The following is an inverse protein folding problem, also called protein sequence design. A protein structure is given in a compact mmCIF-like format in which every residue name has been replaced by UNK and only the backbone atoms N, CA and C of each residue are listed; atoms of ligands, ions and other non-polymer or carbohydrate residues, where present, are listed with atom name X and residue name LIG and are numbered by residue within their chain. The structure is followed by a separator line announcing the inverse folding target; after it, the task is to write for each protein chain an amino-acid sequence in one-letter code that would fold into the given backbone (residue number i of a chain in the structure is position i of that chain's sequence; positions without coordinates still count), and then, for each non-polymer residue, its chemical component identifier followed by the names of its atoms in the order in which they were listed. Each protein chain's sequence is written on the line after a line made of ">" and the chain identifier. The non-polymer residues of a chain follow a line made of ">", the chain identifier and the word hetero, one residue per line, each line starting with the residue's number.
data_IF_724552477150
#
_entry.id   IF_724552477150
#
_cell.length_a   1.000
_cell.length_b   1.000
_cell.length_c   1.000
_cell.angle_alpha   90.00
_cell.angle_beta   90.00
_cell.angle_gamma   90.00
#
_symmetry.space_group_name_H-M   'P 1'
#
loop_
_entity.id
_entity.type
_entity.pdbx_description
1 polymer ?
#
# COMPACT_ATOMS: atom_id res chain seq x y z
N UNK A 1 -16.88 76.96 -28.79
CA UNK A 1 -18.45 77.04 -29.43
C UNK A 1 -18.64 75.99 -28.25
N UNK A 2 -19.71 76.60 -27.23
CA UNK A 2 -19.90 75.66 -25.96
C UNK A 2 -20.73 74.39 -26.69
N UNK A 3 -20.69 73.43 -26.17
CA UNK A 3 -21.49 72.17 -25.83
C UNK A 3 -20.77 71.27 -24.34
N UNK A 4 -21.12 71.53 -22.91
CA UNK A 4 -22.14 71.08 -22.57
C UNK A 4 -21.90 69.54 -22.56
N UNK A 5 -22.52 68.50 -21.18
CA UNK A 5 -22.21 67.17 -20.71
C UNK A 5 -23.96 66.76 -21.29
N UNK A 6 -23.69 65.42 -21.32
CA UNK A 6 -24.92 64.80 -20.93
C UNK A 6 -24.91 63.18 -21.17
N UNK A 7 -24.84 62.69 -19.39
CA UNK A 7 -24.89 61.33 -18.82
C UNK A 7 -25.68 60.43 -19.77
N UNK A 8 -25.34 59.42 -20.12
CA UNK A 8 -26.45 58.01 -19.93
C UNK A 8 -25.95 56.55 -19.73
N UNK A 9 -26.66 56.50 -18.70
CA UNK A 9 -26.21 55.00 -18.22
C UNK A 9 -26.53 54.01 -18.30
N UNK A 10 -25.59 52.51 -18.46
CA UNK A 10 -25.77 51.37 -18.76
C UNK A 10 -25.22 50.89 -17.70
N UNK A 11 -26.13 50.59 -16.94
CA UNK A 11 -25.82 49.04 -15.63
C UNK A 11 -25.90 47.93 -16.38
N UNK A 12 -24.66 47.57 -16.76
CA UNK A 12 -24.35 46.46 -17.36
C UNK A 12 -25.11 45.24 -16.43
N UNK A 13 -26.36 44.79 -17.11
CA UNK A 13 -26.65 43.38 -15.65
C UNK A 13 -25.77 42.31 -16.09
N UNK A 14 -25.38 41.87 -14.12
CA UNK A 14 -24.26 40.75 -14.84
C UNK A 14 -25.40 39.49 -13.90
N UNK A 15 -25.66 38.57 -15.16
CA UNK A 15 -26.36 37.73 -14.62
C UNK A 15 -25.85 36.26 -13.59
N UNK A 16 -26.07 36.68 -12.49
CA UNK A 16 -25.70 35.84 -11.58
C UNK A 16 -26.12 34.56 -12.13
N UNK A 17 -24.91 33.86 -12.34
CA UNK A 17 -24.54 32.30 -12.92
C UNK A 17 -25.21 31.70 -11.26
N UNK A 18 -26.16 31.08 -11.58
CA UNK A 18 -26.93 30.15 -10.24
C UNK A 18 -25.74 29.04 -10.04
N UNK A 19 -25.15 28.41 -8.47
CA UNK A 19 -24.87 27.29 -8.56
C UNK A 19 -25.49 26.15 -8.62
N UNK A 20 -25.89 25.58 -9.56
CA UNK A 20 -26.67 24.13 -10.20
C UNK A 20 -25.24 23.13 -10.31
N UNK A 21 -24.37 22.76 -9.53
CA UNK A 21 -23.62 21.93 -9.18
C UNK A 21 -23.59 21.50 -8.02
N UNK A 22 -25.00 21.01 -7.66
CA UNK A 22 -25.33 19.55 -6.79
C UNK A 22 -24.21 18.44 -7.05
N UNK A 23 -23.28 18.14 -7.23
CA UNK A 23 -22.04 17.49 -7.21
C UNK A 23 -23.08 16.01 -5.62
N UNK A 24 -24.17 15.72 -6.48
CA UNK A 24 -24.64 14.85 -5.14
C UNK A 24 -23.29 13.54 -5.57
N UNK A 25 -22.55 13.23 -4.38
CA UNK A 25 -21.85 12.41 -4.43
C UNK A 25 -22.69 11.03 -4.49
N UNK A 26 -22.45 10.13 -5.06
CA UNK A 26 -23.36 8.80 -4.52
C UNK A 26 -22.76 8.39 -3.73
N UNK A 27 -23.58 8.18 -2.53
CA UNK A 27 -23.12 7.80 -1.15
C UNK A 27 -22.06 6.43 -1.66
N UNK A 28 -20.81 6.78 -1.24
CA UNK A 28 -19.97 5.17 -1.70
C UNK A 28 -20.24 4.92 -0.59
N UNK A 29 -21.19 3.67 -1.33
CA UNK A 29 -21.35 2.23 -0.42
C UNK A 29 -19.73 2.11 -0.37
N UNK A 30 -19.16 1.60 0.74
CA UNK A 30 -18.01 0.71 0.96
C UNK A 30 -18.24 -0.36 0.55
N UNK A 31 -18.24 -0.59 -1.37
CA UNK A 31 -18.19 -1.74 -1.84
C UNK A 31 -16.91 -2.00 -1.03
N UNK A 32 -17.06 -3.67 -0.39
CA UNK A 32 -16.30 -4.12 0.50
C UNK A 32 -14.94 -4.30 -0.88
N UNK A 33 -13.68 -3.46 -0.39
CA UNK A 33 -13.09 -3.61 -1.66
C UNK A 33 -12.25 -5.19 -1.75
N UNK A 34 -12.88 -6.26 -2.09
CA UNK A 34 -12.13 -7.43 -1.81
C UNK A 34 -11.17 -7.80 -2.55
N UNK A 35 -9.81 -8.44 -2.20
CA UNK A 35 -8.68 -8.95 -2.85
C UNK A 35 -8.81 -9.88 -4.09
N UNK A 36 -10.18 -9.95 -4.32
CA UNK A 36 -10.17 -11.63 -5.09
C UNK A 36 -9.79 -12.23 -5.55
N UNK A 37 -8.92 -11.67 -6.58
CA UNK A 37 -7.69 -11.53 -7.30
C UNK A 37 -6.41 -12.30 -6.76
N UNK A 38 -6.37 -11.70 -5.25
CA UNK A 38 -4.95 -12.11 -4.72
C UNK A 38 -5.88 -13.42 -3.64
N UNK A 39 -5.40 -14.32 -4.10
CA UNK A 39 -5.37 -15.28 -2.92
C UNK A 39 -4.18 -15.80 -2.88
N UNK A 40 -3.71 -16.79 -2.07
CA UNK A 40 -2.41 -17.54 -1.44
C UNK A 40 -1.68 -18.18 -3.20
N UNK A 41 -2.81 -19.07 -4.00
CA UNK A 41 -2.66 -19.65 -5.31
C UNK A 41 -1.52 -18.47 -6.09
N UNK A 42 -2.18 -17.60 -6.04
CA UNK A 42 -1.41 -16.40 -6.93
C UNK A 42 -0.30 -15.53 -6.28
N UNK A 43 0.11 -15.84 -5.30
CA UNK A 43 1.05 -15.39 -4.49
C UNK A 43 2.63 -16.44 -4.96
N UNK A 44 2.15 -17.30 -5.05
CA UNK A 44 2.95 -18.64 -5.23
C UNK A 44 3.63 -18.05 -6.71
N UNK A 45 2.08 -18.40 -7.69
CA UNK A 45 2.60 -18.06 -9.26
C UNK A 45 3.40 -16.62 -9.41
N UNK A 46 2.86 -15.74 -8.98
CA UNK A 46 3.65 -14.42 -8.67
C UNK A 46 4.93 -14.90 -8.51
N UNK A 47 5.11 -15.59 -7.17
CA UNK A 47 7.05 -16.02 -7.26
C UNK A 47 7.54 -16.80 -7.96
N UNK A 48 6.76 -17.32 -8.67
CA UNK A 48 7.60 -18.24 -9.99
C UNK A 48 7.72 -17.42 -10.91
N UNK A 49 6.84 -16.63 -11.58
CA UNK A 49 7.08 -15.55 -12.65
C UNK A 49 8.27 -14.50 -12.40
N UNK A 50 8.62 -14.00 -11.30
CA UNK A 50 9.63 -13.31 -10.66
C UNK A 50 10.48 -13.49 -10.30
N UNK A 51 10.56 -15.34 -10.04
CA UNK A 51 12.49 -16.06 -9.22
C UNK A 51 12.70 -15.72 -8.06
N UNK A 52 11.26 -14.80 -7.43
CA UNK A 52 11.41 -15.05 -5.95
C UNK A 52 10.03 -15.82 -5.46
N UNK A 53 10.56 -17.26 -5.02
CA UNK A 53 9.24 -17.96 -4.05
C UNK A 53 8.58 -17.46 -3.07
N UNK A 54 7.39 -17.55 -2.92
CA UNK A 54 6.64 -17.14 -1.97
C UNK A 54 7.40 -17.83 -0.66
N UNK A 55 7.18 -17.48 0.50
CA UNK A 55 7.64 -17.94 2.05
C UNK A 55 9.01 -18.98 1.93
N UNK A 56 9.99 -18.35 0.66
CA UNK A 56 10.93 -19.04 0.66
C UNK A 56 12.04 -18.49 2.03
N UNK A 57 13.31 -19.23 2.08
CA UNK A 57 14.02 -18.40 3.29
C UNK A 57 15.07 -17.46 2.48
N UNK A 58 15.08 -16.36 3.24
CA UNK A 58 15.63 -15.26 2.55
C UNK A 58 16.91 -14.30 3.38
N UNK A 59 17.40 -13.73 3.14
CA UNK A 59 18.31 -13.02 3.83
C UNK A 59 18.16 -11.46 3.42
N UNK A 60 18.38 -10.41 4.35
CA UNK A 60 17.83 -8.98 4.08
C UNK A 60 19.31 -8.47 3.07
N UNK A 61 18.82 -8.04 1.96
CA UNK A 61 20.17 -7.52 1.30
C UNK A 61 20.84 -6.36 1.70
N UNK A 62 22.06 -6.42 1.46
CA UNK A 62 23.04 -4.81 1.58
C UNK A 62 22.99 -4.01 0.69
N UNK A 63 22.44 -3.07 0.15
CA UNK A 63 21.63 -2.67 1.12
C UNK A 63 20.45 -2.96 0.80
N UNK A 64 19.91 -3.17 2.33
CA UNK A 64 18.19 -3.44 2.32
C UNK A 64 17.29 -2.78 1.17
N UNK A 65 17.75 -1.43 0.63
CA UNK A 65 17.03 -1.49 -0.82
C UNK A 65 17.82 -0.07 -1.65
N UNK A 66 17.42 -0.16 -3.19
CA UNK A 66 16.12 -0.03 -3.65
C UNK A 66 15.14 -1.68 -3.55
N UNK A 67 14.08 -1.58 -3.71
CA UNK A 67 13.12 -3.06 -3.88
C UNK A 67 12.40 -2.40 -4.99
N UNK A 68 12.27 -3.45 -5.79
CA UNK A 68 11.36 -3.07 -7.45
C UNK A 68 10.55 -4.71 -6.83
N UNK A 69 9.54 -3.93 -7.19
CA UNK A 69 7.92 -5.00 -7.07
C UNK A 69 7.23 -4.26 -8.80
N UNK A 70 6.48 -4.76 -9.27
CA UNK A 70 5.35 -4.50 -9.96
C UNK A 70 4.25 -4.46 -10.34
N UNK A 71 3.45 -3.84 -11.03
CA UNK A 71 2.02 -3.82 -11.09
C UNK A 71 1.68 -4.96 -11.81
N UNK A 72 0.53 -5.34 -11.23
CA UNK A 72 -0.93 -6.49 -12.11
C UNK A 72 -2.26 -6.19 -11.10
N UNK A 73 -2.96 -6.01 -12.22
CA UNK A 73 -4.64 -5.77 -11.75
C UNK A 73 -4.79 -4.52 -11.00
N UNK A 74 -3.79 -3.44 -11.23
CA UNK A 74 -3.72 -2.12 -10.80
C UNK A 74 -3.31 -2.16 -9.21
N UNK A 75 -3.04 -3.33 -8.96
CA UNK A 75 -2.32 -3.48 -7.66
C UNK A 75 -0.65 -4.07 -7.97
N UNK A 76 0.01 -2.60 -6.63
CA UNK A 76 1.46 -2.27 -6.60
C UNK A 76 2.25 -3.80 -5.72
N UNK A 77 2.22 -4.89 -6.40
CA UNK A 77 3.16 -5.80 -5.48
C UNK A 77 4.69 -5.99 -4.83
N UNK A 78 4.67 -6.43 -4.21
CA UNK A 78 6.77 -5.77 -3.47
C UNK A 78 6.87 -6.77 -2.88
N UNK A 79 8.31 -7.49 -3.34
CA UNK A 79 8.99 -9.11 -2.39
C UNK A 79 9.68 -7.78 -1.40
N UNK A 80 9.51 -8.66 -0.39
CA UNK A 80 10.01 -7.95 0.70
C UNK A 80 10.51 -9.37 1.64
N UNK A 81 11.95 -9.03 2.42
CA UNK A 81 12.14 -10.29 3.40
C UNK A 81 11.34 -9.94 4.83
N UNK A 82 10.68 -10.81 5.82
CA UNK A 82 10.49 -10.67 6.64
C UNK A 82 10.78 -11.78 7.52
N UNK A 83 11.20 -11.09 8.70
CA UNK A 83 11.94 -12.09 10.43
C UNK A 83 10.53 -11.82 11.41
N UNK A 84 11.10 -12.74 12.43
CA UNK A 84 10.99 -12.51 13.63
C UNK A 84 11.59 -11.22 14.19
N UNK A 85 10.19 -10.39 14.78
CA UNK A 85 10.81 -9.52 15.79
C UNK A 85 12.43 -9.66 16.31
N UNK A 86 12.61 -10.68 17.25
CA UNK A 86 13.63 -11.06 18.29
C UNK A 86 14.90 -11.86 17.47
N UNK A 87 14.58 -12.59 15.87
CA UNK A 87 15.75 -13.15 15.12
C UNK A 87 16.57 -12.36 14.99
N UNK A 88 18.31 -13.28 14.50
CA UNK A 88 19.11 -12.63 13.83
C UNK A 88 18.71 -12.23 12.19
N UNK A 89 19.29 -11.17 11.75
CA UNK A 89 19.28 -10.73 10.60
C UNK A 89 18.94 -12.07 9.61
N UNK A 90 19.41 -13.43 9.53
CA UNK A 90 20.07 -14.04 8.74
C UNK A 90 18.60 -15.37 8.59
N UNK A 91 17.81 -15.31 9.20
CA UNK A 91 16.49 -15.85 9.28
C UNK A 91 14.97 -15.42 8.75
N UNK A 92 15.29 -15.22 7.52
CA UNK A 92 13.95 -14.53 7.28
C UNK A 92 13.18 -15.29 5.96
N UNK A 93 11.76 -14.72 5.49
CA UNK A 93 11.23 -15.30 4.48
C UNK A 93 10.82 -14.40 3.29
N UNK A 94 10.51 -14.67 1.99
CA UNK A 94 10.07 -14.09 1.52
C UNK A 94 9.02 -14.41 1.35
N UNK A 95 8.37 -12.74 1.03
CA UNK A 95 6.94 -12.03 1.17
C UNK A 95 6.33 -11.72 -0.07
N UNK A 96 5.24 -11.80 -0.28
CA UNK A 96 4.86 -10.27 -1.50
C UNK A 96 3.73 -9.91 -0.76
N UNK A 97 4.39 -8.45 -0.67
CA UNK A 97 2.89 -7.51 -0.29
C UNK A 97 2.32 -6.96 -1.18
N UNK A 98 0.83 -6.81 -1.34
CA UNK A 98 0.02 -5.62 -1.78
C UNK A 98 0.32 -4.35 -1.11
N UNK A 99 0.93 -3.29 -1.82
CA UNK A 99 1.14 -1.79 -1.38
C UNK A 99 -0.13 -1.08 -1.16
N UNK A 100 -0.72 -0.65 -0.17
CA UNK A 100 -1.82 -0.08 0.05
C UNK A 100 -2.61 0.64 0.73
N UNK A 101 -2.43 1.89 0.41
CA UNK A 101 -1.90 3.48 0.59
C UNK A 101 -3.27 3.52 1.68
N UNK A 102 -4.18 3.08 1.48
CA UNK A 102 -5.53 2.58 2.10
C UNK A 102 -5.33 2.24 3.72
N UNK A 103 -4.74 1.55 3.60
CA UNK A 103 -4.02 0.73 4.61
C UNK A 103 -3.15 1.61 6.09
N UNK A 104 -3.17 1.97 6.78
CA UNK A 104 -2.58 2.67 8.02
C UNK A 104 -1.01 1.16 8.89
N UNK A 105 -1.39 0.40 9.03
CA UNK A 105 -1.01 -0.93 9.59
C UNK A 105 -0.64 -1.52 8.75
N UNK A 106 0.30 -2.10 8.61
CA UNK A 106 0.94 -3.64 7.78
C UNK A 106 0.34 -5.00 7.82
N UNK A 107 -0.55 -6.06 7.44
CA UNK A 107 -0.44 -7.02 7.89
C UNK A 107 0.02 -8.10 7.34
N UNK A 108 0.38 -9.15 8.47
CA UNK A 108 0.72 -10.52 7.31
C UNK A 108 -0.60 -11.56 7.58
N UNK A 109 -0.41 -12.75 6.78
CA UNK A 109 -0.89 -13.84 6.50
C UNK A 109 -0.62 -14.63 7.77
N UNK A 110 -1.48 -15.76 7.90
CA UNK A 110 -1.18 -16.84 8.75
C UNK A 110 0.07 -17.61 8.85
N UNK A 111 -0.24 -17.72 7.54
CA UNK A 111 1.11 -18.50 6.86
C UNK A 111 2.27 -18.10 6.94
N UNK A 112 2.55 -16.98 6.72
CA UNK A 112 3.73 -16.27 7.52
C UNK A 112 4.12 -16.06 8.63
N UNK A 113 3.19 -15.80 9.74
CA UNK A 113 3.54 -15.93 10.98
C UNK A 113 3.71 -17.60 11.10
N UNK A 114 3.11 -18.42 10.73
CA UNK A 114 3.44 -19.91 10.78
C UNK A 114 4.95 -20.35 10.25
N UNK A 115 5.33 -19.72 8.27
CA UNK A 115 6.58 -19.57 8.68
C UNK A 115 8.03 -19.23 9.41
N UNK A 116 7.49 -18.03 10.24
CA UNK A 116 8.29 -17.23 10.96
C UNK A 116 8.26 -18.16 12.79
N UNK A 117 7.35 -19.33 12.86
CA UNK A 117 7.14 -19.34 14.09
C UNK A 117 6.48 -18.67 15.05
N UNK A 118 5.95 -17.50 14.69
CA UNK A 118 4.99 -16.44 15.21
C UNK A 118 3.84 -17.17 15.74
N UNK A 119 3.34 -17.34 17.29
CA UNK A 119 2.05 -17.74 17.29
C UNK A 119 1.10 -16.30 18.38
N UNK A 120 -0.32 -16.86 18.44
CA UNK A 120 -0.88 -15.50 19.34
C UNK A 120 -0.41 -15.62 20.58
N UNK A 121 0.27 -15.97 21.11
CA UNK A 121 1.14 -15.53 22.60
C UNK A 121 2.28 -14.92 21.73
N UNK A 122 2.61 -14.14 20.90
CA UNK A 122 3.08 -13.37 20.54
C UNK A 122 2.44 -11.99 20.49
N UNK A 123 1.33 -12.04 20.41
CA UNK A 123 0.26 -10.78 20.31
C UNK A 123 0.44 -9.84 21.24
N UNK A 124 0.96 -8.60 21.09
CA UNK A 124 1.02 -7.46 22.15
C UNK A 124 -0.45 -7.64 22.81
N UNK A 125 -1.04 -6.50 23.50
CA UNK A 125 -2.39 -6.32 24.30
C UNK A 125 -3.49 -5.21 23.62
N UNK A 126 -2.56 -4.74 22.59
CA UNK A 126 -3.33 -4.01 21.66
C UNK A 126 -3.38 -4.69 19.84
N UNK A 127 -3.20 -6.15 19.63
CA UNK A 127 -3.33 -6.68 19.00
C UNK A 127 -2.39 -6.28 17.73
N UNK A 128 -1.39 -6.34 18.27
CA UNK A 128 0.43 -6.03 16.78
C UNK A 128 0.99 -7.40 17.36
N UNK A 129 1.98 -7.89 16.57
CA UNK A 129 2.96 -8.90 16.33
C UNK A 129 4.66 -7.75 15.84
N UNK A 130 5.33 -7.87 16.29
CA UNK A 130 7.01 -7.29 16.11
C UNK A 130 7.12 -7.93 14.94
N UNK A 131 8.08 -7.64 14.18
CA UNK A 131 8.63 -8.37 13.11
C UNK A 131 9.53 -7.41 12.43
N UNK A 132 10.85 -7.73 11.80
CA UNK A 132 11.42 -7.34 11.47
C UNK A 132 11.18 -6.93 9.86
N UNK A 133 10.86 -6.18 8.81
CA UNK A 133 10.54 -5.81 7.37
C UNK A 133 12.16 -5.16 6.51
N UNK A 134 12.79 -5.85 5.85
CA UNK A 134 14.13 -5.58 5.07
C UNK A 134 14.62 -5.07 6.41
N UNK A 135 15.05 -5.55 7.58
CA UNK A 135 16.20 -5.16 8.92
C UNK A 135 15.45 -4.38 9.58
N UNK A 136 14.33 -3.83 9.32
CA UNK A 136 13.79 -2.45 9.79
C UNK A 136 12.65 -3.34 10.59
N UNK A 137 12.75 -3.12 12.38
CA UNK A 137 11.60 -3.65 13.37
C UNK A 137 10.35 -3.09 13.03
N UNK A 138 9.39 -3.17 12.98
CA UNK A 138 8.18 -2.70 12.26
C UNK A 138 7.14 -3.39 13.60
N UNK A 139 5.94 -2.96 13.76
CA UNK A 139 4.34 -3.18 14.34
C UNK A 139 3.50 -3.96 13.18
N UNK A 140 3.20 -5.08 12.83
CA UNK A 140 2.19 -5.57 11.90
C UNK A 140 0.97 -6.33 13.01
N UNK A 141 -0.29 -6.61 11.81
CA UNK A 141 -1.26 -7.07 12.43
C UNK A 141 -1.28 -8.20 11.70
N UNK A 142 -2.13 -9.13 12.30
CA UNK A 142 -2.63 -10.72 11.30
C UNK A 142 -3.30 -9.95 10.33
N UNK A 143 -3.58 -10.34 8.74
CA UNK A 143 -4.46 -10.64 8.09
C UNK A 143 -5.70 -11.26 8.82
N UNK A 144 -7.20 -10.73 8.14
CA UNK A 144 -8.01 -11.09 8.59
C UNK A 144 -9.35 -11.22 7.61
N UNK A 145 -10.48 -11.46 7.82
CA UNK A 145 -11.81 -11.52 7.06
C UNK A 145 -11.51 -10.95 5.51
N UNK A 146 -11.52 -9.89 4.78
CA UNK A 146 -11.27 -9.42 3.53
C UNK A 146 -10.07 -9.57 2.51
N UNK A 147 -9.22 -9.45 3.35
CA UNK A 147 -7.78 -9.68 3.33
C UNK A 147 -6.83 -10.78 3.93
N UNK A 148 -7.57 -11.98 4.67
CA UNK A 148 -6.73 -12.98 5.11
C UNK A 148 -5.88 -13.38 4.69
N UNK A 149 -5.46 -14.06 3.16
CA UNK A 149 -4.95 -14.80 2.29
C UNK A 149 -3.48 -12.88 1.78
N UNK A 150 -4.28 -12.05 2.31
CA UNK A 150 -3.23 -11.26 1.31
C UNK A 150 -2.45 -10.47 2.07
N UNK A 151 -1.18 -10.33 2.04
CA UNK A 151 0.16 -9.71 3.13
C UNK A 151 -0.33 -8.02 2.77
N UNK A 152 -0.19 -7.14 3.48
CA UNK A 152 -0.85 -5.51 3.11
C UNK A 152 0.86 -5.31 3.43
N UNK A 153 0.86 -3.70 2.92
CA UNK A 153 1.97 -3.25 3.29
C UNK A 153 1.51 -1.56 3.40
N UNK A 154 1.35 -1.32 4.76
CA UNK A 154 0.46 -0.14 4.61
C UNK A 154 1.52 0.80 5.02
N UNK A 155 0.55 2.41 5.30
CA UNK A 155 1.50 3.37 4.71
C UNK A 155 2.59 3.73 6.24
N UNK A 156 2.19 3.32 7.22
CA UNK A 156 2.68 3.15 8.38
C UNK A 156 4.17 2.97 8.03
N UNK A 157 3.85 1.72 8.05
CA UNK A 157 5.36 1.16 7.73
C UNK A 157 6.72 1.38 6.59
N UNK A 158 5.71 2.22 5.74
CA UNK A 158 6.59 3.40 4.32
C UNK A 158 6.62 4.44 5.46
N UNK A 159 6.48 5.13 6.09
CA UNK A 159 6.63 6.00 6.94
C UNK A 159 7.76 6.03 8.00
N UNK A 160 7.92 4.93 8.74
CA UNK A 160 8.63 4.53 9.84
C UNK A 160 9.89 4.04 9.13
N UNK A 161 9.80 2.90 7.82
CA UNK A 161 11.10 3.12 6.59
C UNK A 161 11.31 4.41 5.85
N UNK A 162 11.10 5.09 6.08
CA UNK A 162 11.36 6.36 5.05
C UNK A 162 11.43 6.10 3.90
N UNK A 163 10.33 5.33 3.25
CA UNK A 163 10.47 5.31 2.00
C UNK A 163 9.45 6.18 1.06
N UNK A 164 10.02 6.28 -0.11
CA UNK A 164 9.35 6.76 -1.61
C UNK A 164 9.16 6.19 -2.08
N UNK A 165 7.43 5.74 -2.73
CA UNK A 165 7.24 4.98 -4.14
C UNK A 165 7.47 5.55 -5.15
N UNK A 166 8.42 5.21 -6.09
CA UNK A 166 8.53 5.78 -7.79
C UNK A 166 7.51 4.54 -8.56
N UNK A 167 6.66 5.13 -9.36
CA UNK A 167 6.10 4.16 -10.12
C UNK A 167 6.17 4.33 -11.41
N UNK A 168 6.93 3.40 -12.30
CA UNK A 168 7.17 3.94 -13.43
C UNK A 168 6.01 2.85 -14.52
N UNK A 169 5.48 3.68 -15.10
CA UNK A 169 3.91 2.99 -15.86
C UNK A 169 4.55 2.36 -17.61
N UNK A 170 5.85 2.55 -17.37
CA UNK A 170 6.66 2.65 -18.92
C UNK A 170 6.70 0.94 -19.26
N UNK A 171 7.15 0.17 -20.28
CA UNK A 171 6.55 -1.21 -20.39
C UNK A 171 6.84 -2.36 -19.71
N UNK A 172 7.43 -2.10 -18.36
CA UNK A 172 7.29 -3.19 -17.60
C UNK A 172 6.52 -2.80 -16.14
N UNK A 173 5.59 -2.10 -16.26
CA UNK A 173 4.65 -1.52 -15.15
C UNK A 173 5.47 -1.95 -13.87
N UNK A 174 6.59 -0.96 -13.21
CA UNK A 174 7.48 -1.26 -12.14
C UNK A 174 7.26 -0.58 -10.87
N UNK A 175 7.29 -0.88 -9.98
CA UNK A 175 7.26 0.08 -8.58
C UNK A 175 8.52 -0.20 -7.99
N UNK A 176 9.43 1.00 -7.49
CA UNK A 176 10.66 0.92 -6.85
C UNK A 176 10.15 2.03 -5.65
N UNK A 177 10.61 0.94 -4.51
CA UNK A 177 10.38 2.00 -3.14
C UNK A 177 12.07 2.25 -2.64
N UNK A 178 12.50 3.47 -2.42
CA UNK A 178 13.52 3.92 -2.53
C UNK A 178 13.74 4.73 -0.72
N UNK A 179 14.73 4.82 -0.07
CA UNK A 179 15.03 5.48 0.82
C UNK A 179 15.85 6.54 0.59
#
# INVERSE_FOLDING_TARGET
>A
MVISNLNNGGQAERAQVAPNDSYAHPALTMTTYQFNDLDEGRLYEIGNEHGIQYLSPATVPTPPFPVTGFMTNLRSMVPLVVQRGDEPTNNGVNVWFLYHTGSPDTYITEKVMNALGITDADESADGFYTIKLQGTTLRCRKSNNTFEEVNIFGTKAMMEMKLSSVMNNKANDTIEFNR
#
